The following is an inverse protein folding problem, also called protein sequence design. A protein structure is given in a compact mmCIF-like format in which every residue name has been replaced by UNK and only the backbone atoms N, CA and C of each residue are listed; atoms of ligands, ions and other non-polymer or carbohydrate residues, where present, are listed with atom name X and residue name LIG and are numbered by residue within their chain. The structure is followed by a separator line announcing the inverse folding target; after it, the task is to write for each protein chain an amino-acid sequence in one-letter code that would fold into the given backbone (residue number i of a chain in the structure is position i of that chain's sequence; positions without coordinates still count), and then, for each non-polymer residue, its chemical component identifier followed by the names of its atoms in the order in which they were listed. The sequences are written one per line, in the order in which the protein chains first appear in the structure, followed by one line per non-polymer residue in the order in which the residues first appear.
data_IF_278992600286
#
_entry.id   IF_278992600286
#
_cell.length_a   1.000
_cell.length_b   1.000
_cell.length_c   1.000
_cell.angle_alpha   90.00
_cell.angle_beta   90.00
_cell.angle_gamma   90.00
#
_symmetry.space_group_name_H-M   'P 1'
#
loop_
_entity.id
_entity.type
_entity.pdbx_description
1 polymer ?
#
# COMPACT_ATOMS: atom_id res chain seq x y z
N UNK A 1 -21.05 1.36 -8.96
CA UNK A 1 -20.42 0.27 -8.47
C UNK A 1 -19.09 0.23 -9.40
N UNK A 2 -17.87 0.43 -9.05
CA UNK A 2 -16.73 0.61 -9.72
C UNK A 2 -15.78 1.14 -9.20
N UNK A 3 -15.50 1.47 -7.93
CA UNK A 3 -14.88 2.26 -7.37
C UNK A 3 -14.48 1.71 -5.49
N UNK A 4 -12.93 1.19 -5.57
CA UNK A 4 -12.70 0.43 -4.10
C UNK A 4 -12.70 1.86 -2.86
N UNK A 5 -13.15 1.29 -1.96
CA UNK A 5 -13.35 2.30 -0.88
C UNK A 5 -12.49 1.79 -0.10
N UNK A 6 -11.14 2.00 0.15
CA UNK A 6 -10.16 1.69 1.22
C UNK A 6 -9.58 2.73 2.14
N UNK A 7 -9.80 2.74 3.81
CA UNK A 7 -9.05 3.88 4.89
C UNK A 7 -7.79 2.73 5.02
N UNK A 8 -7.07 4.09 5.17
CA UNK A 8 -5.75 3.84 6.24
C UNK A 8 -5.88 4.10 7.39
N UNK A 9 -5.47 3.45 8.21
CA UNK A 9 -5.48 3.34 9.55
C UNK A 9 -3.48 3.54 10.08
N UNK A 10 -3.33 4.18 11.83
CA UNK A 10 -2.69 4.00 12.01
C UNK A 10 -1.78 2.97 12.17
N UNK A 11 -0.44 3.17 12.10
CA UNK A 11 0.71 1.91 12.15
C UNK A 11 0.35 0.87 13.26
N UNK A 12 1.05 -0.08 13.44
CA UNK A 12 1.12 -0.93 13.97
C UNK A 12 2.30 -0.61 15.58
N UNK A 13 3.21 0.26 14.91
CA UNK A 13 4.23 1.01 15.81
C UNK A 13 3.28 2.06 16.78
N UNK A 14 2.02 2.35 16.86
CA UNK A 14 1.02 3.25 17.01
C UNK A 14 0.39 2.85 18.09
N UNK A 15 0.04 3.33 19.12
CA UNK A 15 -1.07 3.53 19.96
C UNK A 15 -2.72 3.60 19.45
N UNK A 16 -2.46 4.27 18.61
CA UNK A 16 -4.10 4.17 17.47
C UNK A 16 -4.52 3.93 16.62
N UNK A 17 -3.54 2.35 16.15
CA UNK A 17 -4.38 1.84 15.09
C UNK A 17 -5.03 0.38 15.76
N UNK A 18 -5.23 0.25 16.66
CA UNK A 18 -6.21 -0.42 17.24
C UNK A 18 -7.86 0.53 17.16
N UNK A 19 -7.65 1.21 17.87
CA UNK A 19 -8.94 2.26 18.00
C UNK A 19 -9.37 2.46 16.01
N UNK A 20 -8.88 3.10 15.63
CA UNK A 20 -9.15 3.56 14.60
C UNK A 20 -9.63 1.98 13.72
N UNK A 21 -9.00 1.19 13.47
CA UNK A 21 -9.54 -0.27 13.24
C UNK A 21 -10.85 -0.38 13.81
N UNK A 22 -11.31 -0.34 15.28
CA UNK A 22 -12.22 -0.53 15.43
C UNK A 22 -13.68 0.09 15.45
N UNK A 23 -13.13 1.82 15.08
CA UNK A 23 -14.00 2.93 15.67
C UNK A 23 -14.37 2.85 14.06
N UNK A 24 -13.33 2.21 12.62
CA UNK A 24 -14.02 2.95 11.66
C UNK A 24 -14.88 1.43 11.17
N UNK A 25 -14.53 0.35 11.61
CA UNK A 25 -15.32 -0.96 10.95
C UNK A 25 -16.31 -0.67 11.85
N UNK A 26 -16.66 -0.36 13.06
CA UNK A 26 -18.07 -0.47 14.01
C UNK A 26 -19.00 0.70 13.12
N UNK A 27 -18.47 1.51 12.81
CA UNK A 27 -19.45 2.80 12.23
C UNK A 27 -19.70 2.70 10.87
N UNK A 28 -18.66 1.96 9.82
CA UNK A 28 -18.45 1.92 8.34
C UNK A 28 -18.15 0.89 7.55
N UNK A 29 -17.82 -0.28 8.48
CA UNK A 29 -17.66 -0.90 7.80
C UNK A 29 -18.50 -1.98 6.86
N UNK A 30 -19.71 -1.72 6.37
CA UNK A 30 -20.82 -2.40 5.44
C UNK A 30 -20.62 -1.60 4.12
N UNK A 31 -19.89 -0.12 4.68
CA UNK A 31 -19.47 0.25 3.08
C UNK A 31 -18.12 0.27 2.56
N UNK A 32 -17.21 -0.02 3.19
CA UNK A 32 -15.84 -0.41 3.26
C UNK A 32 -15.68 -1.63 2.63
N UNK A 33 -14.56 -1.46 1.62
CA UNK A 33 -14.39 -2.55 0.62
C UNK A 33 -12.95 -3.35 1.38
N UNK A 34 -11.51 -2.49 1.80
CA UNK A 34 -10.70 -2.45 2.40
C UNK A 34 -9.90 -1.86 3.65
N UNK A 35 -9.20 -2.48 4.42
CA UNK A 35 -8.89 -1.79 5.30
C UNK A 35 -7.08 -1.43 4.57
N UNK A 36 -6.37 -0.04 4.38
CA UNK A 36 -4.62 -0.23 4.18
C UNK A 36 -3.76 -0.13 5.30
N UNK A 37 -3.21 -1.02 5.87
CA UNK A 37 -2.51 -1.25 7.11
C UNK A 37 -0.74 -0.34 6.66
N UNK A 38 -0.38 0.22 6.85
CA UNK A 38 0.79 1.30 7.00
C UNK A 38 1.68 0.39 7.49
N UNK A 39 3.27 0.52 6.72
CA UNK A 39 4.45 -0.29 8.15
C UNK A 39 4.24 -1.55 8.06
N UNK A 40 3.45 -2.46 7.48
CA UNK A 40 3.42 -3.80 7.65
C UNK A 40 4.42 -4.22 7.57
N UNK A 41 5.46 -5.09 8.51
CA UNK A 41 6.83 -5.30 8.79
C UNK A 41 6.64 -6.91 8.91
N UNK A 42 5.60 -7.64 9.17
CA UNK A 42 5.94 -8.86 9.69
C UNK A 42 4.18 -9.49 8.95
N UNK A 43 4.28 -10.61 8.85
CA UNK A 43 3.33 -11.84 8.56
C UNK A 43 2.17 -11.58 9.84
N UNK A 44 2.64 -10.92 10.94
CA UNK A 44 2.23 -11.11 11.92
C UNK A 44 1.03 -9.74 12.22
N UNK A 45 1.43 -8.69 11.65
CA UNK A 45 0.78 -7.35 11.52
C UNK A 45 -0.55 -7.56 10.53
N UNK A 46 -0.17 -8.55 9.65
CA UNK A 46 -1.48 -8.46 8.89
C UNK A 46 -2.26 -9.82 9.73
N UNK A 47 -1.90 -10.42 9.88
CA UNK A 47 -2.88 -11.52 10.78
C UNK A 47 -3.66 -10.97 12.09
N UNK A 48 -3.11 -10.16 12.87
CA UNK A 48 -3.57 -9.21 14.02
C UNK A 48 -5.02 -8.41 13.46
N UNK A 49 -4.47 -7.71 12.06
CA UNK A 49 -5.69 -7.30 11.40
C UNK A 49 -6.87 -7.99 11.20
N UNK A 50 -6.58 -9.24 10.66
CA UNK A 50 -7.29 -10.48 10.14
C UNK A 50 -8.39 -10.71 11.45
N UNK A 51 -7.74 -10.98 12.51
CA UNK A 51 -8.24 -11.04 13.34
C UNK A 51 -9.59 -10.12 14.27
N UNK A 52 -9.08 -9.56 14.30
CA UNK A 52 -9.94 -8.05 14.57
C UNK A 52 -10.79 -7.94 13.67
N UNK A 53 -10.90 -7.90 12.21
CA UNK A 53 -11.72 -8.05 11.15
C UNK A 53 -12.61 -8.95 11.49
N UNK A 54 -12.78 -10.09 11.50
CA UNK A 54 -12.59 -11.24 11.65
C UNK A 54 -14.03 -10.94 12.61
N UNK A 55 -13.08 -10.39 14.66
CA UNK A 55 -14.17 -10.32 15.14
C UNK A 55 -15.28 -9.17 15.38
N UNK A 56 -14.97 -8.17 14.60
CA UNK A 56 -15.55 -7.29 14.56
C UNK A 56 -16.68 -7.15 13.92
N UNK A 57 -16.65 -7.70 12.05
CA UNK A 57 -17.57 -7.94 11.48
C UNK A 57 -18.30 -9.40 12.15
N UNK A 58 -17.77 -10.18 12.56
CA UNK A 58 -18.89 -11.15 13.47
C UNK A 58 -19.83 -10.64 14.43
N UNK A 59 -19.41 -9.83 15.24
CA UNK A 59 -19.43 -9.04 16.58
C UNK A 59 -20.97 -8.39 15.81
N UNK A 60 -20.73 -7.38 14.75
CA UNK A 60 -21.66 -6.16 14.16
C UNK A 60 -22.64 -7.35 13.17
N UNK A 61 -22.44 -8.94 12.66
CA UNK A 61 -22.89 -9.19 11.74
C UNK A 61 -22.93 -8.45 9.98
N UNK A 62 -21.90 -7.73 10.20
CA UNK A 62 -21.77 -7.32 9.01
C UNK A 62 -21.91 -8.49 7.34
N UNK A 63 -22.41 -7.99 6.36
CA UNK A 63 -22.71 -8.82 5.29
C UNK A 63 -21.31 -9.04 4.15
N UNK A 64 -20.41 -7.97 4.32
CA UNK A 64 -19.63 -8.25 3.42
C UNK A 64 -17.95 -8.71 4.33
N UNK A 65 -17.30 -9.18 3.86
CA UNK A 65 -16.23 -9.58 4.24
C UNK A 65 -15.11 -8.16 3.95
N UNK A 66 -14.66 -7.51 5.16
CA UNK A 66 -13.22 -6.82 4.68
C UNK A 66 -12.33 -7.43 4.21
N UNK A 67 -11.69 -6.64 3.04
CA UNK A 67 -10.44 -7.13 2.34
C UNK A 67 -9.27 -6.47 3.15
N UNK A 68 -8.08 -6.30 3.11
CA UNK A 68 -6.01 -6.12 3.66
C UNK A 68 -5.77 -5.46 2.03
N UNK A 69 -5.33 -4.48 2.55
CA UNK A 69 -4.21 -3.70 1.67
C UNK A 69 -2.73 -3.38 2.84
N UNK A 70 -1.74 -4.02 2.32
CA UNK A 70 -0.29 -3.53 3.07
C UNK A 70 -0.02 -2.52 2.03
N UNK A 71 1.01 -1.56 3.05
CA UNK A 71 1.56 -0.91 2.70
C UNK A 71 3.48 -1.06 2.74
N UNK A 72 3.65 -1.45 1.94
CA UNK A 72 5.37 -1.82 2.06
C UNK A 72 5.89 -0.50 1.89
N UNK A 73 6.84 -0.23 2.99
CA UNK A 73 7.42 1.61 3.47
C UNK A 73 8.69 1.13 4.00
N UNK A 74 9.20 0.17 4.70
CA UNK A 74 10.05 -0.17 5.28
C UNK A 74 11.23 -1.22 4.88
N UNK A 75 12.44 -0.91 5.33
CA UNK A 75 13.15 -2.24 4.91
C UNK A 75 12.84 -3.52 5.37
N UNK A 76 12.35 -3.65 6.80
CA UNK A 76 11.72 -4.92 7.58
C UNK A 76 10.88 -5.25 6.18
N UNK A 77 9.63 -4.62 6.04
CA UNK A 77 8.94 -5.27 5.29
C UNK A 77 8.91 -5.24 4.26
N UNK A 78 10.21 -4.85 3.40
CA UNK A 78 10.23 -5.47 2.16
C UNK A 78 11.47 -6.42 2.36
N UNK A 79 11.81 -7.21 3.30
CA UNK A 79 12.69 -8.21 3.72
C UNK A 79 11.73 -9.66 4.04
N UNK A 80 10.20 -9.17 4.72
CA UNK A 80 9.28 -9.91 5.06
C UNK A 80 8.25 -9.62 3.54
N UNK A 81 8.59 -9.57 2.56
CA UNK A 81 7.56 -9.23 1.47
C UNK A 81 6.90 -10.50 1.36
N UNK A 82 7.34 -11.67 0.80
CA UNK A 82 6.87 -12.71 0.59
C UNK A 82 5.91 -13.72 2.14
N UNK A 83 6.16 -12.98 2.91
CA UNK A 83 5.55 -13.73 4.22
C UNK A 83 4.82 -13.13 4.58
N UNK A 84 4.47 -11.25 4.85
CA UNK A 84 3.76 -10.72 4.27
C UNK A 84 2.58 -11.09 2.67
N UNK A 85 2.88 -11.29 2.03
CA UNK A 85 1.96 -11.81 0.63
C UNK A 85 1.45 -12.80 0.80
N UNK A 86 1.63 -13.91 1.91
CA UNK A 86 0.73 -15.47 1.86
C UNK A 86 -0.12 -15.47 3.55
N UNK A 87 0.00 -14.07 4.34
CA UNK A 87 -0.48 -14.16 5.69
C UNK A 87 -1.90 -14.10 6.01
N UNK A 88 -2.64 -13.86 4.72
CA UNK A 88 -3.90 -13.95 5.05
C UNK A 88 -4.97 -14.13 3.77
N UNK A 89 -5.99 -14.64 4.00
CA UNK A 89 -6.94 -14.60 2.66
C UNK A 89 -7.76 -13.48 2.26
N UNK A 90 -7.66 -12.83 3.12
CA UNK A 90 -8.10 -11.34 2.83
C UNK A 90 -6.92 -10.10 2.28
N UNK A 91 -6.02 -10.42 1.85
CA UNK A 91 -4.77 -10.11 1.51
C UNK A 91 -4.88 -9.50 -0.14
N UNK A 92 -5.26 -7.96 -0.60
CA UNK A 92 -5.58 -8.16 -2.06
C UNK A 92 -4.53 -6.94 -2.75
N UNK A 93 -4.17 -6.33 -2.01
CA UNK A 93 -3.29 -5.39 -2.39
C UNK A 93 -1.50 -5.38 -1.51
N UNK A 94 -0.52 -5.06 -2.12
CA UNK A 94 0.79 -4.18 -1.80
C UNK A 94 0.92 -3.14 -2.71
N UNK A 95 1.19 -2.34 -1.41
CA UNK A 95 1.54 -0.27 -1.95
C UNK A 95 2.71 -0.49 -1.70
N UNK A 96 3.54 0.06 -2.70
CA UNK A 96 5.18 0.84 -2.21
C UNK A 96 4.90 2.15 -1.42
N UNK A 97 5.51 2.15 -0.62
CA UNK A 97 5.89 3.81 0.35
C UNK A 97 6.85 4.26 0.20
N UNK A 98 7.05 4.76 -0.76
CA UNK A 98 8.87 5.18 -1.23
C UNK A 98 9.04 6.25 -0.42
N UNK A 99 8.02 6.78 0.41
CA UNK A 99 8.78 7.87 1.60
C UNK A 99 9.54 7.39 2.19
N UNK A 100 9.09 6.87 3.59
CA UNK A 100 8.92 5.82 4.43
C UNK A 100 10.04 4.61 3.98
N UNK A 101 9.96 4.19 3.08
CA UNK A 101 11.06 2.99 2.38
C UNK A 101 12.09 3.66 2.24
N UNK A 102 12.77 5.17 1.86
CA UNK A 102 13.68 5.54 1.33
C UNK A 102 14.27 6.23 3.22
N UNK A 103 13.73 6.68 3.86
CA UNK A 103 13.72 6.76 5.10
C UNK A 103 14.31 5.91 6.11
N UNK A 104 13.73 4.74 6.12
CA UNK A 104 13.80 3.18 6.11
C UNK A 104 15.45 2.80 6.07
N UNK A 105 15.34 2.74 4.54
CA UNK A 105 17.09 2.25 4.49
C UNK A 105 18.09 3.67 4.44
N UNK A 106 17.73 4.84 5.09
CA UNK A 106 18.61 6.13 5.11
C UNK A 106 18.76 6.61 3.90
N UNK A 107 17.86 6.23 2.75
CA UNK A 107 18.62 6.97 1.53
C UNK A 107 17.85 8.15 1.31
N UNK A 108 19.18 8.96 -0.01
CA UNK A 108 18.91 10.03 -0.37
C UNK A 108 17.87 10.35 -0.97
N UNK A 109 16.76 11.18 -0.82
CA UNK A 109 15.31 11.45 -2.05
C UNK A 109 15.42 12.81 -2.49
N UNK A 110 15.39 13.24 -3.37
CA UNK A 110 15.02 14.36 -3.92
C UNK A 110 13.93 14.60 -3.74
N UNK A 111 13.14 14.01 -4.16
CA UNK A 111 11.41 14.07 -4.73
C UNK A 111 10.81 13.13 -4.18
N UNK A 112 10.05 12.57 -3.32
CA UNK A 112 9.16 11.71 -2.96
C UNK A 112 8.54 10.57 -4.18
N UNK A 113 8.83 9.65 -4.61
CA UNK A 113 9.01 9.05 -5.54
C UNK A 113 9.14 9.89 -6.98
N UNK A 114 9.93 10.58 -6.94
CA UNK A 114 11.15 11.01 -7.99
C UNK A 114 12.49 10.22 -8.01
N UNK A 115 13.03 10.48 -9.19
CA UNK A 115 14.35 9.38 -9.25
C UNK A 115 15.78 10.46 -8.66
N UNK A 116 16.68 9.97 -7.89
CA UNK A 116 17.68 11.00 -7.93
C UNK A 116 18.24 11.30 -8.58
N UNK A 117 18.96 12.42 -9.53
CA UNK A 117 19.72 12.52 -10.66
C UNK A 117 21.20 12.18 -10.36
N UNK A 118 21.44 12.23 -9.17
CA UNK A 118 22.96 11.54 -8.69
C UNK A 118 23.34 10.09 -8.74
N UNK A 119 21.88 9.43 -9.01
CA UNK A 119 22.02 7.72 -9.28
C UNK A 119 22.07 7.33 -10.85
N UNK A 120 22.59 6.71 -10.56
CA UNK A 120 22.79 6.08 -12.02
C UNK A 120 21.61 5.01 -12.70
N UNK A 121 20.57 5.65 -12.65
CA UNK A 121 19.35 4.76 -13.12
C UNK A 121 17.87 4.82 -11.93
N UNK A 122 17.38 3.93 -11.44
CA UNK A 122 16.45 4.14 -11.08
C UNK A 122 16.52 3.06 -9.79
N UNK A 123 16.82 4.29 -8.46
CA UNK A 123 17.08 4.25 -7.08
C UNK A 123 16.15 3.00 -6.70
N UNK A 124 15.07 2.95 -6.91
CA UNK A 124 13.61 2.49 -5.96
C UNK A 124 13.80 0.75 -7.03
N UNK A 125 14.36 0.69 -8.45
CA UNK A 125 14.06 -0.27 -9.05
C UNK A 125 13.98 -1.99 -8.67
N UNK A 126 14.61 -2.19 -7.75
CA UNK A 126 15.10 -3.44 -7.03
C UNK A 126 13.69 -3.50 -6.09
N UNK A 127 13.47 -2.59 -4.86
CA UNK A 127 11.89 -2.83 -4.62
C UNK A 127 10.68 -2.65 -4.94
N UNK A 128 10.58 -1.94 -6.20
CA UNK A 128 9.22 -2.26 -7.24
C UNK A 128 9.32 -3.32 -7.77
N UNK A 129 10.23 -3.90 -8.13
CA UNK A 129 10.18 -5.71 -8.82
C UNK A 129 10.05 -6.59 -8.20
N UNK A 130 10.58 -6.51 -6.76
CA UNK A 130 10.56 -7.23 -5.81
C UNK A 130 9.19 -7.20 -5.45
N UNK A 131 8.33 -6.26 -5.04
CA UNK A 131 6.73 -6.22 -5.00
C UNK A 131 6.22 -6.70 -5.74
N UNK A 132 6.39 -6.34 -7.22
CA UNK A 132 5.63 -6.97 -8.64
C UNK A 132 5.47 -8.13 -8.63
N UNK A 133 6.97 -8.83 -8.27
CA UNK A 133 7.26 -10.27 -8.50
C UNK A 133 6.56 -10.52 -7.38
N UNK A 134 6.75 -10.60 -6.35
CA UNK A 134 5.96 -11.13 -5.15
C UNK A 134 4.47 -11.06 -5.06
N UNK A 135 4.10 -9.70 -5.76
CA UNK A 135 2.12 -9.47 -6.05
C UNK A 135 1.69 -10.49 -6.86
N UNK A 136 2.56 -10.81 -7.77
CA UNK A 136 2.10 -11.76 -8.94
C UNK A 136 2.03 -13.01 -8.64
N UNK A 137 2.96 -13.97 -8.05
CA UNK A 137 3.38 -14.99 -7.32
C UNK A 137 2.22 -15.13 -6.56
N UNK A 138 1.35 -14.35 -5.62
CA UNK A 138 0.42 -14.54 -4.81
C UNK A 138 -0.85 -14.39 -4.57
N UNK A 139 -0.73 -13.81 -6.39
CA UNK A 139 -2.62 -13.37 -7.52
C UNK A 139 -2.74 -12.22 -6.38
N UNK A 140 -2.04 -11.38 -6.18
CA UNK A 140 -2.06 -10.08 -5.48
C UNK A 140 -2.43 -8.65 -6.53
N UNK A 141 -2.86 -7.41 -6.10
CA UNK A 141 -2.81 -6.49 -7.13
C UNK A 141 -1.17 -5.68 -6.40
N UNK A 142 -0.59 -5.03 -7.30
CA UNK A 142 1.18 -4.45 -6.96
C UNK A 142 0.26 -2.64 -7.66
N UNK A 143 0.42 -1.99 -6.34
CA UNK A 143 0.29 -0.62 -6.20
C UNK A 143 1.81 0.12 -6.44
N UNK A 144 1.49 1.07 -7.24
CA UNK A 144 3.02 2.28 -6.88
C UNK A 144 2.39 2.92 -5.76
N UNK A 145 3.45 3.58 -5.54
CA UNK A 145 3.67 5.36 -4.63
C UNK A 145 3.30 5.95 -5.13
N UNK A 146 2.92 6.84 -4.18
CA UNK A 146 2.73 8.21 -4.12
C UNK A 146 3.41 8.91 -5.11
N UNK A 147 3.41 10.28 -5.78
CA UNK A 147 4.51 11.62 -6.55
C UNK A 147 3.96 12.72 -5.60
N UNK A 148 5.10 12.74 -4.66
CA UNK A 148 5.25 14.22 -3.75
C UNK A 148 5.15 15.76 -4.57
N UNK A 149 5.82 15.77 -5.38
CA UNK A 149 5.96 17.44 -6.39
C UNK A 149 4.12 17.24 -6.86
N UNK A 150 3.36 18.33 -6.78
CA UNK A 150 2.06 17.82 -6.90
C UNK A 150 2.29 18.88 -8.36
N UNK A 151 3.15 20.49 -7.40
CA UNK A 151 3.57 21.11 -8.76
C UNK A 151 4.42 20.94 -10.43
N UNK A 152 4.45 19.50 -10.27
CA UNK A 152 5.40 19.08 -11.63
C UNK A 152 4.25 18.02 -12.29
N UNK A 153 3.86 18.53 -12.89
CA UNK A 153 2.77 17.39 -13.82
C UNK A 153 3.45 16.71 -14.77
N UNK A 154 4.48 17.03 -15.34
CA UNK A 154 5.45 16.51 -16.59
C UNK A 154 6.19 15.22 -15.95
N UNK A 155 6.97 15.61 -14.80
CA UNK A 155 7.70 14.48 -13.41
C UNK A 155 6.53 13.68 -12.95
N UNK A 156 5.08 14.06 -13.11
CA UNK A 156 4.06 13.03 -12.67
C UNK A 156 4.30 11.93 -13.55
N UNK A 157 3.70 12.70 -14.84
CA UNK A 157 3.65 11.83 -15.96
C UNK A 157 4.33 10.37 -16.83
N UNK A 158 6.02 11.07 -16.52
CA UNK A 158 7.34 10.52 -16.23
C UNK A 158 7.23 8.94 -15.02
N UNK A 159 6.80 9.39 -13.96
CA UNK A 159 6.85 8.29 -13.09
C UNK A 159 5.59 7.52 -13.51
N UNK A 160 4.35 8.07 -13.76
CA UNK A 160 3.54 7.23 -13.81
C UNK A 160 3.58 6.00 -14.96
N UNK A 161 4.29 6.89 -16.36
CA UNK A 161 4.70 6.09 -17.42
C UNK A 161 5.74 4.80 -16.89
N UNK A 162 6.58 5.21 -16.43
CA UNK A 162 7.13 3.56 -15.84
C UNK A 162 6.60 2.82 -14.78
N UNK A 163 5.44 2.87 -14.08
CA UNK A 163 4.91 2.53 -13.20
C UNK A 163 3.77 1.63 -14.01
N UNK A 164 3.28 2.32 -15.50
CA UNK A 164 2.44 1.21 -16.42
C UNK A 164 3.10 0.09 -16.72
N UNK A 165 4.19 -0.28 -16.70
CA UNK A 165 4.94 -1.34 -16.95
C UNK A 165 4.96 -2.28 -16.27
N UNK A 166 4.41 -2.11 -14.96
CA UNK A 166 5.04 -3.13 -13.63
C UNK A 166 3.34 -3.39 -12.91
N UNK A 167 2.88 -2.08 -13.03
CA UNK A 167 1.50 -1.71 -12.28
C UNK A 167 0.63 -1.88 -12.95
N UNK A 168 -0.57 -2.29 -11.94
CA UNK A 168 -2.13 -2.45 -12.35
C UNK A 168 -2.88 -0.46 -11.63
N UNK A 169 -1.79 0.09 -11.01
CA UNK A 169 -2.07 1.51 -10.60
C UNK A 169 -1.46 2.57 -9.99
N UNK A 170 -1.23 3.57 -9.43
CA UNK A 170 -0.49 4.44 -8.76
C UNK A 170 -1.53 4.93 -8.04
N UNK A 171 -0.98 5.33 -6.75
CA UNK A 171 -1.47 6.15 -5.33
C UNK A 171 -1.12 7.59 -5.63
N UNK A 172 -2.78 8.00 -6.05
CA UNK A 172 -2.72 9.36 -6.29
C UNK A 172 -3.33 10.51 -5.26
N UNK A 173 -2.29 11.20 -4.80
CA UNK A 173 -2.87 12.13 -4.27
C UNK A 173 -3.54 13.28 -4.63
N UNK A 174 -4.30 12.99 -5.92
CA UNK A 174 -5.21 13.94 -6.53
C UNK A 174 -6.38 13.17 -7.84
N UNK A 175 -7.12 13.75 -8.26
CA UNK A 175 -7.91 13.51 -9.09
C UNK A 175 -7.28 13.01 -10.83
N UNK A 176 -5.98 13.34 -10.88
CA UNK A 176 -5.39 12.89 -11.94
C UNK A 176 -5.02 11.70 -12.60
N UNK A 177 -5.63 10.48 -11.61
CA UNK A 177 -4.86 8.87 -11.39
C UNK A 177 -5.09 8.25 -12.71
N UNK A 178 -6.08 8.82 -13.17
CA UNK A 178 -6.98 7.73 -13.59
C UNK A 178 -6.88 7.73 -15.39
N UNK A 179 -6.07 8.90 -16.02
CA UNK A 179 -6.01 9.00 -17.38
C UNK A 179 -5.02 8.47 -18.52
N UNK A 180 -3.77 8.17 -17.59
CA UNK A 180 -2.74 7.73 -18.51
C UNK A 180 -2.33 6.68 -18.71
N UNK A 181 -2.97 5.73 -18.11
CA UNK A 181 -2.48 4.19 -18.44
C UNK A 181 -3.44 3.59 -19.41
N UNK A 182 -3.76 4.21 -20.07
CA UNK A 182 -4.98 3.85 -21.29
C UNK A 182 -3.88 3.66 -22.58
#
# INVERSE_FOLDING_TARGET
KGKTISVRINSPDTYYMYKDLIDIVEEVGEKLDTILLPKAGTASDVYMIDCLLTQIETSKKLNNKIGIECLIETALGMSNIKEIAKSSDRLEALHFGVADYAASLRARTVVIGGLNPDYPGDQWHHGLSQLVMTCRAYGLRAIDGPFGDFNDPDAYIEAAKRSCYWYRGKMGNTSFTNRTCK
#
